data_IF_224846350925
#
_entry.id   IF_224846350925
#
_cell.length_a   1.000
_cell.length_b   1.000
_cell.length_c   1.000
_cell.angle_alpha   90.00
_cell.angle_beta   90.00
_cell.angle_gamma   90.00
#
_symmetry.space_group_name_H-M   'P 1'
#
loop_
_entity.id
_entity.type
_entity.pdbx_description
1 polymer ?
#
# COMPACT_ATOMS: atom_id res chain seq x y z
N UNK A 1 -12.44 -15.63 -33.26
CA UNK A 1 -12.94 -16.59 -31.93
C UNK A 1 -14.14 -16.61 -31.95
N UNK A 2 -14.80 -17.75 -31.39
CA UNK A 2 -16.26 -17.61 -31.43
C UNK A 2 -16.46 -17.47 -29.96
N UNK A 3 -17.22 -16.12 -29.36
CA UNK A 3 -17.16 -15.80 -28.43
C UNK A 3 -18.52 -16.15 -27.72
N UNK A 4 -18.53 -17.66 -27.23
CA UNK A 4 -20.47 -17.74 -26.24
C UNK A 4 -21.07 -16.62 -25.56
N UNK A 5 -22.01 -16.14 -26.54
CA UNK A 5 -22.64 -15.17 -25.63
C UNK A 5 -23.07 -15.50 -24.48
N UNK A 6 -23.01 -14.24 -23.38
CA UNK A 6 -23.71 -14.86 -21.73
C UNK A 6 -25.30 -14.21 -21.80
N UNK A 7 -25.78 -13.22 -22.67
CA UNK A 7 -27.18 -12.75 -22.62
C UNK A 7 -27.07 -12.08 -24.22
N UNK A 8 -28.73 -11.79 -23.79
CA UNK A 8 -28.95 -11.16 -25.29
C UNK A 8 -30.56 -11.56 -25.65
N UNK A 9 -31.41 -10.98 -26.84
CA UNK A 9 -32.94 -11.00 -26.74
C UNK A 9 -32.79 -12.70 -27.72
N UNK A 10 -33.58 -13.13 -26.59
CA UNK A 10 -33.81 -14.43 -27.42
C UNK A 10 -35.18 -14.95 -27.33
N UNK A 11 -35.55 -16.15 -28.17
CA UNK A 11 -36.42 -16.34 -28.64
C UNK A 11 -37.27 -17.64 -27.44
N UNK A 12 -38.00 -17.53 -26.90
CA UNK A 12 -38.79 -18.20 -25.76
C UNK A 12 -39.87 -19.08 -26.42
N UNK A 13 -40.05 -18.74 -27.55
CA UNK A 13 -41.04 -19.91 -28.33
C UNK A 13 -41.48 -21.35 -28.09
N UNK A 14 -39.96 -21.99 -28.12
CA UNK A 14 -39.79 -23.24 -27.73
C UNK A 14 -39.70 -23.63 -26.12
N UNK A 15 -39.59 -22.73 -25.76
CA UNK A 15 -39.37 -22.54 -23.72
C UNK A 15 -38.12 -23.32 -23.25
N UNK A 16 -37.10 -23.52 -24.26
CA UNK A 16 -35.59 -22.96 -23.80
C UNK A 16 -35.06 -21.99 -24.94
N UNK A 17 -33.56 -21.90 -24.11
CA UNK A 17 -32.64 -21.03 -24.79
C UNK A 17 -30.88 -21.65 -24.61
N UNK A 18 -31.53 -22.62 -24.15
CA UNK A 18 -29.96 -23.79 -24.02
C UNK A 18 -29.28 -23.68 -24.83
N UNK A 19 -27.81 -23.17 -24.90
CA UNK A 19 -27.00 -22.92 -26.32
C UNK A 19 -27.41 -22.16 -27.41
N UNK A 20 -28.68 -21.29 -27.16
CA UNK A 20 -29.05 -20.58 -28.60
C UNK A 20 -28.32 -19.11 -28.63
N UNK A 21 -28.58 -19.04 -29.61
CA UNK A 21 -27.59 -17.72 -30.04
C UNK A 21 -28.87 -16.76 -30.24
N UNK A 22 -28.54 -15.65 -29.11
CA UNK A 22 -29.40 -14.46 -29.22
C UNK A 22 -29.73 -13.97 -30.74
N UNK A 23 -30.82 -13.70 -30.94
CA UNK A 23 -31.19 -12.92 -32.12
C UNK A 23 -30.54 -11.17 -32.53
N UNK A 24 -30.91 -10.71 -31.48
CA UNK A 24 -30.24 -8.92 -31.07
C UNK A 24 -29.85 -9.25 -29.86
N UNK A 25 -29.04 -7.61 -29.62
CA UNK A 25 -27.87 -6.98 -28.54
C UNK A 25 -26.99 -8.25 -28.14
N UNK A 26 -26.72 -9.39 -28.89
CA UNK A 26 -25.82 -10.43 -28.21
C UNK A 26 -24.32 -9.40 -26.97
N UNK A 27 -24.36 -10.05 -26.43
CA UNK A 27 -23.10 -9.70 -25.02
C UNK A 27 -22.52 -11.02 -24.88
N UNK A 28 -21.25 -10.73 -24.60
CA UNK A 28 -20.25 -11.52 -23.81
C UNK A 28 -19.95 -10.76 -22.65
N UNK A 29 -20.42 -9.94 -21.83
CA UNK A 29 -20.39 -9.37 -20.44
C UNK A 29 -21.86 -8.88 -20.02
N UNK A 30 -21.94 -8.91 -18.75
CA UNK A 30 -23.05 -8.68 -17.96
C UNK A 30 -22.33 -7.73 -16.84
N UNK A 31 -23.17 -6.25 -16.90
CA UNK A 31 -22.37 -5.31 -15.87
C UNK A 31 -23.70 -5.10 -14.97
N UNK A 32 -23.71 -5.47 -13.87
CA UNK A 32 -24.53 -4.90 -12.77
C UNK A 32 -23.95 -4.03 -12.06
N UNK A 33 -24.82 -2.78 -12.17
CA UNK A 33 -24.65 -1.93 -10.77
C UNK A 33 -25.28 -2.06 -9.47
N UNK A 34 -24.34 -2.57 -8.41
CA UNK A 34 -24.96 -2.82 -7.34
C UNK A 34 -25.47 -1.03 -6.40
N UNK A 35 -25.37 -0.23 -6.91
CA UNK A 35 -26.06 0.96 -6.20
C UNK A 35 -25.14 1.46 -5.00
N UNK A 36 -23.47 1.40 -4.96
CA UNK A 36 -22.38 1.67 -4.16
C UNK A 36 -22.76 0.78 -2.55
N UNK A 37 -23.57 -0.75 -2.92
CA UNK A 37 -23.69 -1.57 -1.57
C UNK A 37 -22.64 -2.01 -0.75
N UNK A 38 -22.56 -2.05 0.56
CA UNK A 38 -21.59 -1.81 1.23
C UNK A 38 -20.85 -3.18 1.16
N UNK A 39 -19.40 -3.55 1.31
CA UNK A 39 -18.91 -4.72 1.51
C UNK A 39 -19.07 -5.30 3.30
N UNK A 40 -19.59 -6.33 3.68
CA UNK A 40 -19.46 -6.86 5.29
C UNK A 40 -18.13 -7.38 5.24
N UNK A 41 -17.78 -7.23 6.47
CA UNK A 41 -16.84 -8.01 7.22
C UNK A 41 -16.63 -9.32 7.26
N UNK A 42 -17.58 -9.65 6.84
CA UNK A 42 -18.22 -11.57 7.15
C UNK A 42 -19.04 -12.15 5.90
N UNK A 43 -19.21 -12.87 5.62
CA UNK A 43 -19.82 -13.70 4.61
C UNK A 43 -22.08 -13.61 5.33
N UNK A 44 -22.43 -13.21 4.72
CA UNK A 44 -23.85 -13.18 4.80
C UNK A 44 -24.60 -12.70 3.48
N UNK A 45 -26.20 -13.62 3.41
CA UNK A 45 -26.73 -13.70 2.50
C UNK A 45 -27.86 -12.49 2.44
N UNK A 46 -27.58 -11.32 3.11
CA UNK A 46 -28.35 -9.70 2.69
C UNK A 46 -27.64 -8.72 2.01
N UNK A 47 -26.52 -9.40 1.54
CA UNK A 47 -25.60 -8.72 0.58
C UNK A 47 -25.03 -9.20 -0.72
N UNK A 48 -26.05 -10.06 -1.04
CA UNK A 48 -25.95 -11.02 -2.41
C UNK A 48 -26.29 -10.30 -4.10
N UNK A 49 -25.77 -11.01 -4.82
CA UNK A 49 -26.02 -10.26 -6.03
C UNK A 49 -26.41 -11.41 -6.94
N UNK A 50 -27.51 -10.92 -8.02
CA UNK A 50 -27.97 -11.83 -8.26
C UNK A 50 -27.86 -11.50 -10.20
N UNK A 51 -27.51 -12.89 -11.10
CA UNK A 51 -27.03 -12.13 -12.45
C UNK A 51 -27.83 -13.33 -13.13
N UNK A 52 -28.28 -13.00 -14.25
CA UNK A 52 -28.73 -14.09 -14.96
C UNK A 52 -27.90 -14.59 -16.13
N UNK A 53 -27.72 -15.75 -16.83
CA UNK A 53 -26.82 -15.69 -17.67
C UNK A 53 -27.49 -16.73 -18.84
N UNK A 54 -27.50 -17.45 -19.72
CA UNK A 54 -28.12 -17.77 -20.86
C UNK A 54 -27.79 -19.46 -20.50
N UNK A 55 -28.23 -20.31 -20.21
CA UNK A 55 -27.62 -21.90 -19.66
C UNK A 55 -27.04 -22.02 -20.89
N UNK A 56 -25.95 -22.99 -20.98
CA UNK A 56 -25.40 -23.53 -21.62
C UNK A 56 -24.33 -24.84 -21.27
N UNK A 57 -24.64 -25.82 -22.13
CA UNK A 57 -23.86 -27.09 -22.11
C UNK A 57 -22.43 -26.64 -21.67
N UNK A 58 -21.66 -25.57 -22.02
CA UNK A 58 -19.84 -25.01 -21.87
C UNK A 58 -19.75 -24.26 -21.70
N UNK A 59 -19.69 -23.18 -20.22
CA UNK A 59 -19.38 -21.80 -20.67
C UNK A 59 -17.92 -21.91 -19.75
N UNK A 60 -17.40 -20.72 -19.85
CA UNK A 60 -16.16 -20.20 -19.24
C UNK A 60 -16.20 -18.78 -18.75
N UNK A 61 -16.40 -18.76 -17.17
CA UNK A 61 -16.87 -17.67 -16.62
C UNK A 61 -15.60 -16.70 -16.22
N UNK A 62 -15.47 -15.83 -16.34
CA UNK A 62 -14.49 -14.44 -15.64
C UNK A 62 -15.71 -13.51 -14.89
N UNK A 63 -15.44 -13.50 -13.77
CA UNK A 63 -15.98 -12.67 -12.48
C UNK A 63 -14.89 -11.49 -12.20
N UNK A 64 -15.71 -10.35 -12.37
CA UNK A 64 -15.09 -8.80 -12.00
C UNK A 64 -15.43 -8.15 -10.87
N UNK A 65 -14.67 -7.77 -9.94
CA UNK A 65 -15.99 -6.68 -8.90
C UNK A 65 -14.87 -5.30 -8.85
N UNK A 66 -15.83 -4.28 -9.75
CA UNK A 66 -15.50 -3.14 -8.95
C UNK A 66 -15.39 -2.59 -7.52
N UNK A 67 -14.76 -2.51 -6.74
CA UNK A 67 -14.55 -1.38 -5.67
C UNK A 67 -14.01 0.07 -4.94
N UNK A 68 -14.99 0.46 -4.61
CA UNK A 68 -14.51 1.90 -4.45
C UNK A 68 -14.25 2.22 -3.03
N UNK A 69 -13.06 2.79 -2.71
CA UNK A 69 -13.13 3.59 -1.05
C UNK A 69 -13.66 5.09 -1.90
N UNK A 70 -14.74 5.05 -0.56
CA UNK A 70 -15.42 6.70 -0.63
C UNK A 70 -14.85 7.69 -0.01
N UNK A 71 -14.36 7.37 0.99
CA UNK A 71 -13.30 8.53 1.20
C UNK A 71 -11.61 8.70 0.54
N UNK A 72 -11.14 8.02 0.12
CA UNK A 72 -10.21 8.12 -0.81
C UNK A 72 -10.12 8.70 -1.87
N UNK A 73 -11.74 7.79 -2.78
CA UNK A 73 -11.95 7.68 -4.19
C UNK A 73 -10.98 7.14 -4.86
N UNK A 74 -10.03 5.79 -4.38
CA UNK A 74 -9.25 4.99 -4.92
C UNK A 74 -10.41 3.60 -5.37
N UNK A 75 -10.53 3.24 -6.58
CA UNK A 75 -10.88 2.37 -7.50
C UNK A 75 -10.04 1.13 -7.45
N UNK A 76 -10.42 0.00 -7.32
CA UNK A 76 -9.78 -1.48 -8.07
C UNK A 76 -10.57 -2.41 -8.64
N UNK A 77 -10.35 -2.96 -9.48
CA UNK A 77 -11.05 -4.28 -10.33
C UNK A 77 -10.76 -5.75 -9.43
N UNK A 78 -10.85 -6.01 -9.01
CA UNK A 78 -10.76 -7.86 -8.57
C UNK A 78 -11.25 -8.80 -9.60
N UNK A 79 -10.07 -9.70 -10.48
CA UNK A 79 -10.99 -10.18 -11.59
C UNK A 79 -10.28 -11.52 -11.66
N UNK A 80 -11.48 -12.37 -11.19
CA UNK A 80 -11.19 -13.93 -11.41
C UNK A 80 -11.40 -14.91 -12.30
N UNK A 81 -10.40 -14.68 -13.26
CA UNK A 81 -10.31 -14.97 -14.49
C UNK A 81 -10.49 -16.61 -14.81
N UNK A 82 -11.53 -17.10 -15.83
CA UNK A 82 -12.04 -18.51 -15.64
C UNK A 82 -12.34 -19.03 -14.89
N UNK A 83 -12.92 -18.47 -13.63
CA UNK A 83 -12.92 -18.91 -12.57
C UNK A 83 -14.02 -20.08 -12.60
N UNK A 84 -14.71 -20.21 -13.37
CA UNK A 84 -15.71 -21.23 -13.56
C UNK A 84 -16.07 -21.60 -14.75
N UNK A 85 -15.63 -23.00 -15.16
CA UNK A 85 -15.92 -23.43 -16.39
C UNK A 85 -17.15 -24.84 -15.73
N UNK A 86 -18.23 -25.17 -16.80
CA UNK A 86 -18.73 -25.91 -16.91
C UNK A 86 -20.39 -25.53 -17.76
N UNK A 87 -20.95 -26.65 -17.41
CA UNK A 87 -22.40 -26.98 -17.43
C UNK A 87 -23.49 -25.73 -16.55
N UNK A 88 -24.04 -24.64 -17.35
CA UNK A 88 -24.85 -24.15 -16.98
C UNK A 88 -26.14 -24.42 -17.25
N UNK A 89 -26.95 -25.31 -16.28
CA UNK A 89 -28.15 -25.87 -16.59
C UNK A 89 -29.65 -24.73 -16.35
N UNK A 90 -30.77 -24.73 -17.28
CA UNK A 90 -31.72 -23.99 -17.07
C UNK A 90 -32.52 -24.11 -15.62
N UNK A 91 -32.65 -22.69 -14.97
CA UNK A 91 -33.64 -22.24 -13.71
C UNK A 91 -32.14 -23.33 -12.38
N UNK A 92 -30.99 -23.42 -12.62
CA UNK A 92 -30.23 -23.64 -11.22
C UNK A 92 -29.59 -21.99 -10.85
N UNK A 93 -29.43 -22.20 -9.79
CA UNK A 93 -28.76 -21.37 -8.97
C UNK A 93 -27.34 -21.70 -9.05
N UNK A 94 -26.43 -20.50 -9.01
CA UNK A 94 -24.86 -21.20 -8.78
C UNK A 94 -24.19 -19.91 -8.18
N UNK A 95 -23.91 -20.49 -6.60
CA UNK A 95 -23.32 -19.08 -5.37
C UNK A 95 -22.14 -19.11 -5.84
N UNK A 96 -21.75 -18.00 -5.64
CA UNK A 96 -20.50 -17.51 -5.48
C UNK A 96 -19.80 -16.38 -4.66
N UNK A 97 -18.52 -16.93 -3.69
CA UNK A 97 -18.39 -15.96 -2.83
C UNK A 97 -17.42 -15.22 -3.46
N UNK A 98 -16.70 -14.01 -3.01
CA UNK A 98 -16.16 -12.97 -3.33
C UNK A 98 -15.14 -13.40 -2.48
N UNK A 99 -13.84 -13.37 -2.55
CA UNK A 99 -13.11 -12.86 -2.09
C UNK A 99 -12.08 -11.72 -1.86
N UNK A 100 -12.53 -10.82 -1.61
CA UNK A 100 -12.39 -9.18 -2.42
C UNK A 100 -11.10 -8.70 -1.92
N UNK A 101 -10.28 -9.07 -0.94
CA UNK A 101 -8.98 -8.43 0.27
C UNK A 101 -7.95 -9.27 -0.03
N UNK A 102 -8.48 -10.57 -0.74
CA UNK A 102 -7.07 -11.37 -0.89
C UNK A 102 -5.48 -11.12 -1.69
N UNK A 103 -6.07 -9.84 -2.73
CA UNK A 103 -5.48 -9.71 -3.33
C UNK A 103 -4.75 -8.27 -3.06
N UNK A 104 -5.22 -7.69 -2.40
CA UNK A 104 -5.12 -6.36 -1.76
C UNK A 104 -4.15 -6.43 -0.49
N UNK A 105 -2.69 -5.71 -0.56
CA UNK A 105 -2.01 -6.14 0.72
C UNK A 105 -2.28 -4.96 1.38
N UNK A 106 -2.74 -5.59 2.86
CA UNK A 106 -2.74 -4.65 3.95
C UNK A 106 -1.61 -3.85 4.70
N UNK A 107 -1.28 -3.02 4.84
CA UNK A 107 -0.32 -2.68 5.36
C UNK A 107 -0.91 -2.28 7.26
N UNK A 108 0.37 -2.56 7.87
CA UNK A 108 0.11 -2.68 9.62
C UNK A 108 -0.09 -0.64 9.69
N UNK A 109 -1.06 -0.44 10.61
CA UNK A 109 -1.23 0.61 11.04
C UNK A 109 -0.70 1.44 11.91
N UNK A 110 0.77 0.70 12.31
CA UNK A 110 2.09 1.13 13.73
C UNK A 110 2.45 2.13 13.15
N UNK A 111 2.97 3.25 13.69
CA UNK A 111 3.62 4.43 13.46
C UNK A 111 4.64 4.39 14.72
N UNK A 112 6.01 5.01 14.33
CA UNK A 112 6.53 5.13 16.03
C UNK A 112 7.42 6.33 15.50
N UNK A 113 7.39 6.95 16.94
CA UNK A 113 8.71 8.25 17.27
C UNK A 113 10.27 7.24 16.91
N UNK A 114 10.98 8.53 16.55
CA UNK A 114 12.45 7.86 16.22
C UNK A 114 12.91 6.71 17.35
N UNK A 115 13.47 5.61 16.72
CA UNK A 115 14.21 4.48 17.82
C UNK A 115 13.36 4.06 19.18
N UNK A 116 11.81 3.74 19.21
CA UNK A 116 11.17 4.01 19.83
C UNK A 116 11.11 2.82 20.96
N UNK A 117 11.16 2.21 21.85
CA UNK A 117 11.47 1.32 22.69
C UNK A 117 11.78 0.34 22.34
N UNK A 118 10.55 -0.36 22.16
CA UNK A 118 10.11 -1.55 21.39
C UNK A 118 9.27 -1.57 20.35
N UNK A 119 9.41 -2.65 19.67
CA UNK A 119 8.28 -2.87 18.37
C UNK A 119 6.62 -2.72 18.46
N UNK A 120 6.52 -3.05 19.80
CA UNK A 120 4.95 -2.28 20.37
C UNK A 120 4.81 -1.11 20.75
N UNK A 121 5.78 -0.69 20.99
CA UNK A 121 5.46 1.14 21.55
C UNK A 121 5.25 1.99 20.31
N UNK A 122 4.12 1.54 19.70
CA UNK A 122 4.18 2.75 18.21
C UNK A 122 3.07 4.02 19.08
N UNK A 123 3.11 4.87 18.38
CA UNK A 123 2.67 6.24 18.27
C UNK A 123 1.18 6.45 18.83
N UNK A 124 0.58 5.20 18.72
CA UNK A 124 -1.09 5.35 19.07
C UNK A 124 -1.07 4.10 20.09
N UNK A 125 -0.06 2.89 20.49
CA UNK A 125 0.29 2.51 21.40
C UNK A 125 -0.85 2.22 22.63
N UNK A 126 -2.15 1.20 23.45
CA UNK A 126 -3.03 1.38 23.90
C UNK A 126 -3.93 3.17 24.20
N UNK A 127 -3.72 3.77 22.93
CA UNK A 127 -4.67 4.76 22.89
C UNK A 127 -5.36 4.87 21.11
N UNK A 128 -5.18 3.45 20.47
CA UNK A 128 -6.15 3.09 19.03
C UNK A 128 -6.69 3.57 19.10
N UNK A 129 -7.82 3.83 19.89
CA UNK A 129 -9.44 4.36 19.52
C UNK A 129 -9.32 5.68 18.92
N UNK A 130 -8.37 6.31 19.37
CA UNK A 130 -7.83 7.89 18.58
C UNK A 130 -7.28 7.87 17.70
N UNK A 131 -6.62 6.98 16.81
CA UNK A 131 -5.45 6.80 16.03
C UNK A 131 -6.20 7.94 14.78
N UNK A 132 -5.91 9.32 14.04
CA UNK A 132 -6.73 9.41 13.10
C UNK A 132 -6.40 8.52 11.66
N UNK A 133 -7.09 8.25 11.01
CA UNK A 133 -7.16 7.30 10.30
C UNK A 133 -7.16 7.89 8.10
N UNK A 134 -7.87 8.96 8.01
CA UNK A 134 -7.67 10.04 7.26
C UNK A 134 -6.68 11.03 7.24
N UNK A 135 -6.11 11.18 5.99
CA UNK A 135 -5.24 12.83 5.95
C UNK A 135 -5.95 13.58 6.32
N UNK A 136 -5.01 14.36 7.35
CA UNK A 136 -5.85 15.34 7.90
C UNK A 136 -6.29 15.65 9.38
N UNK A 137 -6.75 14.44 9.32
CA UNK A 137 -7.75 13.84 10.79
C UNK A 137 -6.49 14.43 11.62
N UNK A 138 -6.57 14.50 12.91
CA UNK A 138 -6.21 14.29 14.04
C UNK A 138 -6.46 14.56 15.49
N UNK A 139 -4.94 14.15 16.33
CA UNK A 139 -5.87 13.76 17.86
C UNK A 139 -4.30 14.26 18.18
N UNK A 140 -4.43 15.27 18.94
CA UNK A 140 -3.39 16.27 19.47
C UNK A 140 -3.63 15.91 21.27
N UNK A 141 -4.12 15.44 21.70
CA UNK A 141 -4.67 14.79 22.87
C UNK A 141 -3.76 13.42 23.30
N UNK A 142 -3.87 12.42 22.82
CA UNK A 142 -3.24 11.06 23.32
C UNK A 142 -2.24 10.87 22.48
N UNK A 143 -1.36 11.19 21.69
CA UNK A 143 -0.03 11.19 20.75
C UNK A 143 1.27 11.90 22.15
N UNK A 144 2.35 11.03 22.12
CA UNK A 144 3.30 11.12 22.80
C UNK A 144 3.66 12.68 23.03
N UNK A 145 3.67 13.47 23.84
CA UNK A 145 4.34 14.90 23.87
C UNK A 145 5.22 15.09 25.51
N UNK A 146 5.83 14.18 25.76
CA UNK A 146 6.70 14.16 27.17
C UNK A 146 7.48 13.42 26.91
N UNK A 147 8.87 13.43 26.92
CA UNK A 147 9.78 12.19 27.63
C UNK A 147 9.30 10.71 28.68
N UNK A 148 8.44 11.06 29.48
CA UNK A 148 8.02 10.61 30.48
C UNK A 148 6.98 9.48 29.53
N UNK A 149 6.16 9.93 28.43
CA UNK A 149 5.89 8.43 27.90
C UNK A 149 6.29 7.37 27.36
N UNK A 150 6.25 6.20 27.51
CA UNK A 150 6.75 5.20 27.31
C UNK A 150 6.79 4.92 25.54
N UNK A 151 6.27 5.50 24.93
CA UNK A 151 6.60 6.25 23.63
C UNK A 151 7.24 6.94 23.18
N UNK A 152 7.72 7.24 23.68
CA UNK A 152 8.59 8.83 23.69
C UNK A 152 10.13 8.06 22.53
N UNK A 153 10.34 9.06 21.68
CA UNK A 153 11.83 8.56 20.97
C UNK A 153 12.79 8.37 21.83
N UNK A 154 13.89 8.12 21.39
CA UNK A 154 15.36 8.27 21.86
C UNK A 154 15.87 8.92 21.96
N UNK A 155 16.62 9.75 23.38
CA UNK A 155 17.18 11.13 23.26
C UNK A 155 18.40 11.45 23.06
N UNK A 156 19.19 9.99 22.39
CA UNK A 156 20.33 10.01 22.05
C UNK A 156 21.14 11.04 21.52
N UNK A 157 22.31 11.47 21.83
CA UNK A 157 23.03 12.66 21.73
C UNK A 157 23.41 12.46 20.36
N UNK A 158 23.78 13.26 18.84
CA UNK A 158 24.56 12.91 17.98
C UNK A 158 26.28 12.95 18.18
N UNK A 159 27.05 11.83 17.58
CA UNK A 159 26.59 11.13 16.88
C UNK A 159 26.40 9.62 16.75
N UNK A 160 25.83 9.65 17.50
CA UNK A 160 25.36 8.13 18.36
C UNK A 160 24.21 7.49 17.56
N UNK A 161 24.20 6.11 16.72
CA UNK A 161 23.45 5.68 16.26
C UNK A 161 22.31 4.92 17.09
N UNK A 162 21.01 4.71 16.44
CA UNK A 162 19.37 4.09 17.14
C UNK A 162 20.53 2.63 17.82
N UNK A 163 19.49 2.65 19.02
CA UNK A 163 19.95 1.23 20.36
C UNK A 163 19.22 0.62 20.21
N UNK A 164 17.75 1.02 20.06
CA UNK A 164 16.37 0.49 19.98
C UNK A 164 15.52 -0.29 18.61
N UNK A 165 14.38 0.14 18.62
CA UNK A 165 13.46 -0.46 18.07
C UNK A 165 13.98 0.16 16.01
N UNK A 166 14.54 1.26 16.10
CA UNK A 166 15.05 1.74 14.87
C UNK A 166 16.88 0.79 14.75
N UNK A 167 17.24 0.46 15.24
CA UNK A 167 18.56 -0.14 15.28
C UNK A 167 19.03 -1.41 14.21
N UNK A 168 17.94 -1.98 13.54
CA UNK A 168 17.90 -2.51 12.58
C UNK A 168 17.49 -1.92 11.26
N UNK A 169 17.37 -0.81 11.36
CA UNK A 169 17.11 -0.02 10.21
C UNK A 169 18.28 0.18 9.55
N UNK A 170 18.86 0.30 8.15
CA UNK A 170 19.86 0.86 7.25
C UNK A 170 20.09 2.22 8.15
N UNK A 171 21.73 3.10 7.78
CA UNK A 171 22.05 4.08 8.60
C UNK A 171 21.69 5.20 7.21
N UNK A 172 22.20 6.11 7.27
CA UNK A 172 22.37 7.15 6.27
C UNK A 172 23.19 6.56 5.28
N UNK A 173 24.29 6.10 5.47
CA UNK A 173 25.48 5.59 4.51
C UNK A 173 24.17 4.99 3.37
N UNK A 174 23.95 3.45 4.59
CA UNK A 174 22.72 2.73 3.06
C UNK A 174 21.57 3.56 2.50
N UNK A 175 20.91 4.52 3.25
CA UNK A 175 20.36 5.33 2.13
C UNK A 175 20.76 6.00 1.26
N UNK A 176 21.59 6.22 1.12
CA UNK A 176 22.52 7.11 0.16
C UNK A 176 23.27 5.82 -1.05
N UNK A 177 22.87 4.62 -0.74
CA UNK A 177 22.92 3.85 -1.89
C UNK A 177 21.73 3.80 -2.39
N UNK A 178 20.68 3.68 -1.96
CA UNK A 178 19.52 3.46 -2.61
C UNK A 178 19.06 4.72 -3.05
N UNK A 179 19.58 5.79 -2.59
CA UNK A 179 19.34 7.39 -3.30
C UNK A 179 20.02 7.44 -4.74
N UNK A 180 21.08 6.72 -4.83
CA UNK A 180 22.65 7.53 -5.66
C UNK A 180 22.18 6.08 -6.57
N UNK A 181 22.52 4.99 -6.37
CA UNK A 181 22.71 3.79 -7.14
C UNK A 181 21.59 2.86 -7.37
N UNK A 182 20.71 2.98 -6.09
CA UNK A 182 19.17 2.01 -6.71
C UNK A 182 18.36 2.15 -7.69
N UNK A 183 18.07 1.44 -8.93
CA UNK A 183 16.96 1.55 -9.98
C UNK A 183 15.88 0.93 -9.34
N UNK A 184 14.93 2.37 -10.22
CA UNK A 184 13.60 2.96 -9.19
C UNK A 184 12.26 2.99 -10.26
N UNK A 185 11.17 2.45 -9.68
CA UNK A 185 9.94 2.53 -10.35
C UNK A 185 9.18 3.22 -9.34
N UNK A 186 8.67 4.54 -9.53
CA UNK A 186 7.22 5.23 -9.70
C UNK A 186 5.97 3.91 -9.93
N UNK A 187 5.07 3.62 -9.01
CA UNK A 187 3.75 3.05 -9.06
C UNK A 187 2.74 3.73 -8.79
N UNK A 188 2.22 3.95 -9.83
CA UNK A 188 0.35 4.66 -9.17
C UNK A 188 -0.72 3.95 -9.38
N UNK A 189 -0.51 2.37 -10.19
CA UNK A 189 -1.48 1.80 -10.07
C UNK A 189 -1.44 0.52 -9.00
N UNK A 190 -0.50 0.54 -8.42
CA UNK A 190 -0.55 -0.95 -7.39
C UNK A 190 -1.29 -0.44 -6.37
N UNK A 191 -2.59 -0.99 -6.06
CA UNK A 191 -3.46 -1.07 -4.93
C UNK A 191 -3.36 -1.88 -3.79
N UNK A 192 -3.35 -0.91 -2.38
CA UNK A 192 -2.68 -1.18 -1.31
C UNK A 192 -3.69 -0.86 -0.27
N UNK A 193 -3.80 -1.25 1.01
CA UNK A 193 -4.81 -0.94 2.20
C UNK A 193 -3.70 -0.83 3.18
N UNK A 194 -4.43 0.33 4.33
CA UNK A 194 -4.06 0.88 5.51
C UNK A 194 -4.75 1.51 6.47
N UNK A 195 -4.62 1.17 7.69
CA UNK A 195 -6.29 2.08 8.22
C UNK A 195 -8.01 2.31 8.08
N UNK A 196 -7.76 0.82 7.07
CA UNK A 196 -9.35 0.11 6.47
C UNK A 196 -9.74 1.04 5.54
N UNK A 197 -9.05 1.81 4.90
CA UNK A 197 -9.18 2.63 3.39
C UNK A 197 -8.06 2.17 2.42
N UNK A 198 -8.60 2.29 0.97
CA UNK A 198 -7.90 1.60 0.17
C UNK A 198 -7.04 3.46 -1.01
N UNK A 199 -6.25 2.86 -0.95
CA UNK A 199 -4.63 3.97 -1.37
C UNK A 199 -4.02 2.87 -2.62
N UNK A 200 -3.41 4.15 -3.51
CA UNK A 200 -2.23 3.93 -4.65
C UNK A 200 -1.03 4.87 -4.08
N UNK A 201 -0.20 4.37 -4.83
CA UNK A 201 0.95 5.01 -4.92
C UNK A 201 2.28 4.21 -4.04
N UNK A 202 3.52 4.18 -4.75
CA UNK A 202 4.76 3.79 -3.66
C UNK A 202 6.01 3.57 -4.77
N UNK A 203 7.51 2.94 -4.47
CA UNK A 203 7.95 2.99 -5.63
C UNK A 203 8.48 1.41 -5.13
N UNK A 204 8.94 0.70 -6.59
CA UNK A 204 9.89 -0.72 -6.53
C UNK A 204 11.43 0.30 -6.57
N UNK A 205 12.21 -0.85 -5.78
CA UNK A 205 13.59 -0.42 -5.31
C UNK A 205 14.27 -1.40 -6.12
N UNK A 206 15.26 -1.88 -7.01
CA UNK A 206 15.73 -2.44 -7.16
C UNK A 206 17.70 -2.07 -6.59
N UNK A 207 17.41 -2.90 -5.18
CA UNK A 207 19.08 -2.55 -4.54
C UNK A 207 20.40 -2.91 -5.23
N UNK A 208 20.87 -2.05 -4.94
CA UNK A 208 22.18 -1.88 -6.03
C UNK A 208 23.33 -3.44 -5.66
N UNK A 209 23.77 -3.73 -6.44
CA UNK A 209 24.55 -4.41 -5.55
C UNK A 209 26.30 -3.75 -5.55
N UNK A 210 26.57 -4.30 -4.75
CA UNK A 210 27.82 -3.78 -3.69
C UNK A 210 27.18 -2.65 -2.59
N UNK A 211 25.69 -2.99 -2.24
CA UNK A 211 25.38 -2.28 -1.42
C UNK A 211 25.90 -2.26 -0.04
N UNK A 212 26.51 -1.27 0.46
CA UNK A 212 26.67 -1.10 2.00
C UNK A 212 26.64 -0.13 2.79
N UNK A 213 25.88 -0.89 4.20
CA UNK A 213 25.87 0.21 5.28
C UNK A 213 26.97 0.81 5.89
N UNK A 214 27.81 0.72 4.99
CA UNK A 214 29.10 1.10 6.48
C UNK A 214 29.93 2.36 5.80
N UNK A 215 29.38 2.59 4.72
CA UNK A 215 30.01 3.95 3.85
C UNK A 215 29.24 4.32 2.17
N UNK A 216 28.85 5.21 2.40
CA UNK A 216 27.83 5.77 1.48
C UNK A 216 28.79 5.57 0.00
N UNK A 217 27.99 5.39 -1.35
CA UNK A 217 28.81 5.37 -2.25
C UNK A 217 30.39 6.12 -2.92
N UNK A 218 30.35 7.32 -2.25
CA UNK A 218 31.23 8.11 -2.48
C UNK A 218 32.37 7.81 -1.48
N UNK A 219 32.47 6.63 -0.69
CA UNK A 219 33.50 6.04 0.49
C UNK A 219 33.62 6.92 1.51
N UNK A 220 32.35 7.51 1.76
CA UNK A 220 32.74 8.89 2.88
C UNK A 220 31.49 7.80 4.01
N UNK A 221 31.48 7.75 5.27
CA UNK A 221 30.61 7.87 6.55
C UNK A 221 30.42 8.72 6.87
N UNK A 222 29.00 9.39 6.65
CA UNK A 222 28.56 10.38 7.07
C UNK A 222 27.14 9.99 8.19
N UNK A 223 27.94 9.10 9.30
CA UNK A 223 26.96 8.65 10.59
C UNK A 223 27.47 9.89 11.48
N UNK A 224 28.71 10.32 11.51
CA UNK A 224 29.23 11.09 12.66
C UNK A 224 30.68 12.13 11.88
N UNK A 225 30.13 12.13 10.94
CA UNK A 225 31.78 13.24 9.93
C UNK A 225 31.24 14.70 9.84
N UNK A 226 29.94 15.04 10.90
CA UNK A 226 29.85 16.29 10.17
C UNK A 226 29.06 17.09 9.26
N UNK A 227 29.47 15.98 8.13
CA UNK A 227 28.59 16.31 6.92
C UNK A 227 27.76 16.11 6.81
N UNK A 228 26.69 16.66 5.50
CA UNK A 228 25.59 16.95 5.74
C UNK A 228 25.41 15.95 4.42
N UNK A 229 24.57 14.88 5.08
CA UNK A 229 24.45 13.65 3.77
C UNK A 229 22.98 13.84 3.06
N UNK A 230 22.94 15.14 2.97
CA UNK A 230 21.81 15.74 1.92
C UNK A 230 22.10 14.96 0.41
N UNK A 231 21.06 14.53 0.04
CA UNK A 231 21.09 13.96 -1.66
C UNK A 231 19.64 13.79 -1.97
N UNK A 232 18.88 14.38 -3.22
CA UNK A 232 17.67 14.29 -3.84
C UNK A 232 18.14 14.11 -5.19
N UNK A 233 17.14 12.68 -5.67
CA UNK A 233 16.88 12.95 -6.92
C UNK A 233 15.59 12.14 -7.29
N UNK A 234 15.20 12.34 -8.84
CA UNK A 234 13.82 12.00 -9.88
C UNK A 234 14.52 10.27 -9.37
N UNK A 235 13.13 9.47 -9.59
CA UNK A 235 12.44 8.08 -9.73
C UNK A 235 14.23 7.89 -11.17
N UNK A 236 14.58 6.79 -11.38
CA UNK A 236 14.97 6.10 -12.73
C UNK A 236 14.11 6.29 -13.65
N UNK A 237 12.55 5.44 -13.17
CA UNK A 237 11.05 5.46 -14.05
C UNK A 237 10.49 5.80 -13.59
N UNK A 238 9.50 6.44 -14.21
CA UNK A 238 7.74 7.36 -13.72
C UNK A 238 6.77 5.98 -14.39
N UNK A 239 7.14 4.73 -14.45
CA UNK A 239 6.11 4.05 -14.56
C UNK A 239 6.72 2.65 -13.75
N UNK A 240 5.40 1.88 -13.31
CA UNK A 240 5.28 0.47 -12.87
C UNK A 240 6.15 -0.32 -13.44
N UNK A 241 7.15 -1.29 -13.02
CA UNK A 241 8.03 -2.18 -13.74
C UNK A 241 6.99 -2.98 -14.09
N UNK A 242 7.91 -3.76 -15.57
CA UNK A 242 6.64 -5.06 -15.99
C UNK A 242 7.33 -6.16 -15.33
N UNK A 243 8.28 -6.07 -14.01
CA UNK A 243 8.49 -7.23 -13.68
C UNK A 243 8.97 -6.84 -12.23
N UNK A 244 8.78 -7.40 -11.06
CA UNK A 244 8.65 -7.02 -9.77
C UNK A 244 9.58 -7.75 -9.04
N UNK A 245 9.93 -8.81 -9.82
CA UNK A 245 11.02 -10.28 -9.04
C UNK A 245 12.49 -9.57 -8.72
N UNK A 246 12.51 -9.58 -7.11
CA UNK A 246 13.98 -9.20 -6.40
C UNK A 246 13.95 -7.28 -6.78
N UNK A 247 12.76 -6.89 -6.71
CA UNK A 247 12.22 -5.55 -6.03
C UNK A 247 11.54 -5.30 -5.02
N UNK A 248 11.99 -4.36 -4.11
CA UNK A 248 11.32 -3.86 -2.84
C UNK A 248 10.18 -2.95 -3.17
N UNK A 249 8.61 -2.99 -2.70
CA UNK A 249 8.22 -2.34 -2.82
C UNK A 249 8.01 -1.41 -1.57
N UNK A 250 8.23 -0.16 -1.40
CA UNK A 250 7.73 0.85 -0.67
C UNK A 250 6.59 2.06 -0.79
N UNK A 251 5.62 1.31 -0.51
CA UNK A 251 3.98 2.25 -0.38
C UNK A 251 4.09 3.57 0.24
N UNK A 252 3.58 4.56 -0.50
CA UNK A 252 3.15 5.93 0.37
C UNK A 252 2.30 5.86 1.52
N UNK A 253 3.05 5.30 2.75
CA UNK A 253 1.89 5.51 3.57
C UNK A 253 2.00 6.58 4.60
N UNK A 254 2.60 7.79 4.27
CA UNK A 254 2.70 9.10 4.89
C UNK A 254 3.21 8.91 6.15
N UNK A 255 2.77 9.94 7.40
CA UNK A 255 3.34 9.84 8.42
C UNK A 255 2.19 10.83 9.63
N UNK A 256 2.87 10.51 10.75
CA UNK A 256 2.04 11.60 11.89
C UNK A 256 2.87 12.72 12.45
N UNK A 257 2.56 13.82 11.86
CA UNK A 257 3.26 15.45 12.55
C UNK A 257 2.08 16.00 13.38
N UNK A 258 2.75 15.53 14.94
CA UNK A 258 2.16 16.01 16.56
C UNK A 258 0.71 15.70 16.13
N UNK A 259 0.78 14.09 16.17
CA UNK A 259 -0.83 13.50 16.25
C UNK A 259 -1.64 13.76 15.37
N UNK A 260 -1.39 14.81 14.01
CA UNK A 260 -2.22 14.52 12.40
C UNK A 260 -1.50 13.30 11.80
N UNK A 261 -2.40 12.76 10.96
CA UNK A 261 -2.00 12.15 10.05
C UNK A 261 -1.67 12.73 8.74
N UNK A 262 -0.96 12.59 8.03
CA UNK A 262 -0.53 13.53 6.63
C UNK A 262 -0.05 12.68 5.24
N UNK A 263 -0.99 12.79 4.33
CA UNK A 263 -0.41 12.49 2.55
C UNK A 263 -0.20 10.70 2.86
N UNK A 264 -1.38 10.04 3.07
CA UNK A 264 -1.17 8.46 2.47
C UNK A 264 -1.26 8.43 1.22
N UNK A 265 -0.83 7.75 0.59
CA UNK A 265 -0.90 7.77 -0.85
C UNK A 265 -0.30 8.38 -2.19
N UNK A 266 0.43 9.79 -0.97
CA UNK A 266 1.50 10.80 -1.57
C UNK A 266 2.56 10.81 -1.27
N UNK A 267 3.24 10.68 -0.01
CA UNK A 267 4.51 10.79 0.51
C UNK A 267 4.86 9.95 1.37
N UNK A 268 5.92 9.44 2.21
CA UNK A 268 6.27 9.03 3.05
C UNK A 268 7.48 9.25 3.57
N UNK A 269 7.87 9.28 5.00
CA UNK A 269 9.16 8.80 5.33
C UNK A 269 10.01 7.93 5.83
N UNK A 270 10.20 6.91 5.63
CA UNK A 270 11.41 6.09 6.62
C UNK A 270 12.19 6.29 7.82
N UNK A 271 12.24 5.49 8.99
CA UNK A 271 13.42 6.17 9.99
C UNK A 271 14.42 5.09 9.22
N UNK A 272 15.33 5.94 9.51
CA UNK A 272 16.87 5.14 9.64
C UNK A 272 17.46 5.12 10.83
N UNK A 273 18.81 4.38 11.17
CA UNK A 273 19.06 4.20 12.45
C UNK A 273 20.38 5.13 12.60
N UNK A 274 20.55 6.57 11.57
CA UNK A 274 21.21 7.51 11.81
C UNK A 274 20.42 9.29 12.13
N UNK A 275 21.20 9.57 13.31
CA UNK A 275 20.71 11.19 13.89
C UNK A 275 21.61 11.86 12.28
N UNK A 276 21.04 12.98 12.95
CA UNK A 276 21.58 14.29 12.12
C UNK A 276 22.40 15.09 12.75
N UNK A 277 23.36 16.11 12.70
CA UNK A 277 24.06 17.03 13.12
C UNK A 277 23.35 17.84 13.37
N UNK A 278 21.93 18.73 12.84
CA UNK A 278 20.84 19.26 13.24
C UNK A 278 20.16 18.71 15.15
N UNK A 279 19.58 19.28 15.78
CA UNK A 279 19.56 18.74 17.29
C UNK A 279 18.02 18.66 16.83
N UNK A 280 17.47 17.28 16.90
CA UNK A 280 16.10 16.56 17.29
C UNK A 280 15.44 15.86 16.10
N UNK A 281 16.86 15.96 14.93
CA UNK A 281 16.58 15.63 13.97
C UNK A 281 17.41 14.35 13.11
N UNK A 282 16.54 13.47 12.24
CA UNK A 282 17.13 12.28 12.16
C UNK A 282 16.83 12.39 10.51
N UNK A 283 17.62 11.41 9.89
CA UNK A 283 17.69 11.07 8.39
C UNK A 283 16.59 10.29 8.16
N UNK A 284 16.08 10.48 6.82
CA UNK A 284 14.94 9.26 6.51
C UNK A 284 15.19 8.52 5.36
N UNK A 285 14.78 7.94 4.74
CA UNK A 285 14.18 7.99 3.12
C UNK A 285 12.97 7.96 3.14
N UNK A 286 13.02 9.58 1.98
CA UNK A 286 11.62 9.83 2.05
C UNK A 286 11.87 9.87 0.09
N UNK A 287 9.96 9.50 0.25
CA UNK A 287 9.55 9.19 -1.45
C UNK A 287 8.09 10.22 -1.48
N UNK A 288 7.88 10.16 -2.79
CA UNK A 288 6.92 11.27 -3.29
C UNK A 288 6.08 11.22 -4.39
N UNK A 289 5.40 11.04 -4.57
CA UNK A 289 4.00 10.83 -5.90
C UNK A 289 4.53 11.93 -7.14
N UNK A 290 5.48 13.23 -6.64
CA UNK A 290 6.12 14.02 -7.62
C UNK A 290 7.81 14.07 -8.17
N UNK A 291 7.84 12.57 -8.22
CA UNK A 291 8.69 12.36 -9.04
C UNK A 291 10.75 12.90 -8.33
N UNK A 292 10.12 12.61 -6.85
CA UNK A 292 10.95 12.70 -5.89
C UNK A 292 11.43 11.91 -5.05
N UNK A 293 12.98 11.31 -4.84
CA UNK A 293 13.46 10.96 -3.85
C UNK A 293 14.42 11.82 -2.57
N UNK A 294 14.49 11.53 -0.95
CA UNK A 294 15.76 11.99 -0.71
C UNK A 294 15.98 11.33 0.79
N UNK A 295 17.05 11.93 1.24
CA UNK A 295 17.68 11.87 2.20
C UNK A 295 17.83 13.61 2.90
N UNK A 296 17.32 13.73 3.96
CA UNK A 296 17.24 14.94 4.47
C UNK A 296 16.48 16.28 4.52
N UNK A 297 15.56 16.09 3.29
CA UNK A 297 14.44 17.08 3.25
C UNK A 297 13.13 16.71 3.17
N UNK A 298 11.90 17.02 3.81
CA UNK A 298 12.31 17.71 5.19
C UNK A 298 13.36 17.62 5.97
N UNK A 299 13.34 18.33 7.28
CA UNK A 299 14.41 18.30 8.64
C UNK A 299 13.02 17.60 9.47
N UNK A 300 12.94 16.11 9.57
CA UNK A 300 12.38 14.84 10.00
C UNK A 300 12.68 14.89 11.77
N UNK A 301 11.79 15.50 12.34
CA UNK A 301 11.78 15.70 13.58
C UNK A 301 11.51 14.03 14.43
N UNK A 302 12.13 13.62 15.51
CA UNK A 302 12.59 12.24 16.42
C UNK A 302 11.24 12.18 16.63
N UNK A 303 9.95 13.04 16.73
CA UNK A 303 8.93 13.32 17.88
C UNK A 303 7.86 12.58 16.48
N UNK A 304 8.17 13.18 15.56
CA UNK A 304 7.18 12.47 14.40
C UNK A 304 6.70 10.44 14.14
N UNK A 305 5.63 10.22 13.98
CA UNK A 305 5.30 8.76 13.89
C UNK A 305 5.74 8.28 12.13
N UNK A 306 6.60 7.46 12.05
CA UNK A 306 6.82 7.27 10.48
C UNK A 306 7.32 5.80 10.98
N UNK A 307 7.21 4.98 9.84
CA UNK A 307 7.33 3.33 9.88
C UNK A 307 8.94 3.02 9.60
N UNK A 308 9.55 1.86 10.41
CA UNK A 308 10.67 2.03 10.41
C UNK A 308 10.89 1.63 8.85
N UNK A 309 12.85 1.89 8.15
CA UNK A 309 12.81 1.23 7.08
C UNK A 309 13.30 -0.38 7.49
N UNK A 310 12.81 -0.91 6.32
CA UNK A 310 13.88 -2.06 6.23
C UNK A 310 14.17 -2.51 4.52
N UNK A 311 14.74 -3.48 4.78
CA UNK A 311 15.65 -3.88 3.34
C UNK A 311 14.99 -4.93 2.99
N UNK A 312 14.04 -5.54 4.00
CA UNK A 312 13.19 -7.32 3.70
C UNK A 312 11.87 -7.41 2.74
N UNK A 313 11.42 -6.10 2.37
CA UNK A 313 10.56 -5.62 2.13
C UNK A 313 9.22 -5.76 2.86
N UNK A 314 9.42 -6.24 4.27
CA UNK A 314 8.20 -6.56 5.08
C UNK A 314 8.23 -5.11 5.96
N UNK A 315 7.45 -4.37 5.72
CA UNK A 315 7.31 -2.56 6.39
C UNK A 315 5.81 -2.79 6.86
N UNK A 316 6.83 -2.73 8.53
CA UNK A 316 5.70 -2.87 9.91
C UNK A 316 5.29 -1.53 9.92
#
# INVERSE_FOLDING_TARGET
MYVNPLGGWFDFSNKSIKDKTPFASNTAAITLNTNSAPIPSATRNDTCFYIAIRPGSWLTLSISFTIKDPTTNVTTTITHANWWTGTFEAGKIYDYTAWLDKDIKNYSSKYYMWDANTANDDYWHGVEAYQPKINGQQDHTHYPTSPTDWRWYNTLPYPAQATRHSASAPSVNGIRWILEQAETWFDNQTVWSVMGHLYTGGVWVKVPAGYSDAAAPDGKDYRSNNQNAAYAKGYTHNFRPSNTTGLLYFPLLGWYENGKLIDVGKRVGYWTSSLRPEYNYVYVLYFTDNNLMDVSSPYWERKYGLKNLTLTGNIE
#
